data_IF_798030445011
#
_entry.id   IF_798030445011
#
_cell.length_a   1.000
_cell.length_b   1.000
_cell.length_c   1.000
_cell.angle_alpha   90.00
_cell.angle_beta   90.00
_cell.angle_gamma   90.00
#
_symmetry.space_group_name_H-M   'P 1'
#
loop_
_entity.id
_entity.type
_entity.pdbx_description
1 polymer ?
#
# COMPACT_ATOMS: atom_id res chain seq x y z
N UNK A 1 -35.97 45.78 7.73
CA UNK A 1 -36.08 44.55 7.51
C UNK A 1 -34.91 43.65 6.80
N UNK A 2 -34.10 43.24 7.96
CA UNK A 2 -33.47 42.35 7.65
C UNK A 2 -33.12 41.28 8.48
N UNK A 3 -33.31 40.12 8.51
CA UNK A 3 -33.43 39.27 9.81
C UNK A 3 -32.12 38.48 10.23
N UNK A 4 -31.42 38.35 11.20
CA UNK A 4 -30.48 37.77 12.04
C UNK A 4 -30.68 36.48 11.57
N UNK A 5 -29.35 35.54 10.58
CA UNK A 5 -29.16 34.30 10.94
C UNK A 5 -27.75 33.99 11.07
N UNK A 6 -27.72 34.05 12.99
CA UNK A 6 -26.79 33.66 13.54
C UNK A 6 -26.28 31.87 13.62
N UNK A 7 -25.73 31.55 12.84
CA UNK A 7 -25.19 29.89 12.85
C UNK A 7 -24.30 29.37 13.93
N UNK A 8 -25.01 29.51 15.42
CA UNK A 8 -24.47 28.70 16.50
C UNK A 8 -23.43 27.61 16.37
N UNK A 9 -22.83 27.50 15.90
CA UNK A 9 -21.99 26.37 16.11
C UNK A 9 -21.55 26.25 17.74
N UNK A 10 -22.44 25.20 18.63
CA UNK A 10 -22.07 24.37 19.55
C UNK A 10 -21.31 23.47 19.47
N UNK A 11 -19.56 23.96 19.60
CA UNK A 11 -18.66 22.51 19.79
C UNK A 11 -19.16 21.93 21.21
N UNK A 12 -19.56 21.00 21.37
CA UNK A 12 -20.07 20.14 22.07
C UNK A 12 -18.66 19.06 23.04
N UNK A 13 -17.79 19.88 23.58
CA UNK A 13 -16.81 18.79 23.76
C UNK A 13 -17.60 17.73 24.97
N UNK A 14 -17.75 16.59 24.56
CA UNK A 14 -17.81 15.40 25.22
C UNK A 14 -16.76 14.58 25.88
N UNK A 15 -16.22 14.57 26.96
CA UNK A 15 -15.26 13.61 27.65
C UNK A 15 -15.83 12.06 27.23
N UNK A 16 -15.05 11.42 26.77
CA UNK A 16 -15.45 10.37 26.59
C UNK A 16 -14.39 9.41 28.02
N UNK A 17 -15.97 8.57 28.10
CA UNK A 17 -15.75 7.62 29.44
C UNK A 17 -15.67 6.27 28.82
N UNK A 18 -14.09 5.84 28.53
CA UNK A 18 -14.13 4.70 27.71
C UNK A 18 -14.55 3.93 28.85
N UNK A 19 -15.92 3.55 28.39
CA UNK A 19 -16.57 2.22 29.04
C UNK A 19 -15.77 0.96 28.29
N UNK A 20 -15.27 0.49 29.61
CA UNK A 20 -14.69 -1.13 29.18
C UNK A 20 -15.86 -1.83 28.90
N UNK A 21 -16.02 -2.12 27.40
CA UNK A 21 -17.39 -2.85 26.82
C UNK A 21 -16.86 -4.71 27.47
N UNK A 22 -17.45 -5.14 28.06
CA UNK A 22 -16.96 -6.80 28.16
C UNK A 22 -16.80 -7.36 26.92
N UNK A 23 -15.05 -7.49 26.96
CA UNK A 23 -14.77 -7.97 25.79
C UNK A 23 -15.60 -9.84 25.78
N UNK A 24 -15.83 -10.04 24.88
CA UNK A 24 -16.79 -11.40 25.34
C UNK A 24 -15.55 -12.92 25.21
N UNK A 25 -15.58 -13.42 26.47
CA UNK A 25 -14.81 -14.78 26.17
C UNK A 25 -15.11 -16.12 25.87
N UNK A 26 -13.92 -16.85 25.30
CA UNK A 26 -14.66 -17.88 24.29
C UNK A 26 -14.21 -19.05 25.22
N UNK A 27 -14.70 -20.29 25.23
CA UNK A 27 -13.99 -21.65 25.96
C UNK A 27 -14.26 -22.62 25.21
N UNK A 28 -13.01 -23.41 24.40
CA UNK A 28 -13.53 -24.44 23.67
C UNK A 28 -12.54 -25.32 23.33
N UNK A 29 -12.77 -26.03 23.39
CA UNK A 29 -12.12 -27.71 23.08
C UNK A 29 -12.51 -28.27 22.25
N UNK A 30 -11.28 -28.31 20.97
CA UNK A 30 -12.02 -29.06 19.81
C UNK A 30 -10.47 -29.62 19.30
N UNK A 31 -10.93 -31.02 18.54
CA UNK A 31 -10.22 -32.27 18.11
C UNK A 31 -10.73 -32.01 16.51
N UNK A 32 -9.89 -31.93 16.02
CA UNK A 32 -10.40 -31.96 14.25
C UNK A 32 -11.76 -31.83 13.91
N UNK A 33 -11.64 -30.72 14.27
CA UNK A 33 -13.26 -29.61 14.34
C UNK A 33 -13.45 -29.33 12.92
N UNK A 34 -13.92 -29.20 11.90
CA UNK A 34 -14.23 -27.78 10.83
C UNK A 34 -14.12 -26.66 11.56
N UNK A 35 -13.68 -25.88 10.67
CA UNK A 35 -13.67 -24.33 11.54
C UNK A 35 -15.21 -23.70 11.59
N UNK A 36 -15.85 -23.83 10.36
CA UNK A 36 -17.12 -23.78 10.72
C UNK A 36 -18.06 -23.87 11.78
N UNK A 37 -17.71 -25.07 11.79
CA UNK A 37 -18.51 -25.55 13.47
C UNK A 37 -17.77 -24.68 14.96
N UNK A 38 -16.86 -24.65 14.59
CA UNK A 38 -15.64 -23.84 15.90
C UNK A 38 -16.19 -22.56 15.69
N UNK A 39 -16.80 -21.73 14.73
CA UNK A 39 -17.40 -20.11 14.60
C UNK A 39 -18.96 -20.20 14.83
N UNK A 40 -19.21 -21.51 14.45
CA UNK A 40 -20.72 -21.51 14.99
C UNK A 40 -21.02 -21.25 16.54
N UNK A 41 -20.17 -22.59 17.10
CA UNK A 41 -19.88 -22.64 18.38
C UNK A 41 -19.46 -21.00 19.10
N UNK A 42 -18.82 -20.84 18.73
CA UNK A 42 -18.24 -19.34 19.29
C UNK A 42 -18.71 -17.96 19.03
N UNK A 43 -19.84 -18.17 17.88
CA UNK A 43 -21.23 -17.06 17.67
C UNK A 43 -21.79 -17.42 18.78
N UNK A 44 -22.64 -18.77 19.62
CA UNK A 44 -23.43 -19.33 20.18
C UNK A 44 -22.55 -18.56 21.29
N UNK A 45 -22.20 -18.94 21.99
CA UNK A 45 -21.39 -18.66 23.35
C UNK A 45 -20.98 -16.59 23.67
N UNK A 46 -20.67 -16.41 22.51
CA UNK A 46 -20.83 -14.65 22.34
C UNK A 46 -21.89 -14.30 22.09
N UNK A 47 -23.01 -14.49 21.54
CA UNK A 47 -24.34 -14.13 21.00
C UNK A 47 -23.40 -12.87 19.56
N UNK A 48 -22.84 -13.21 18.92
CA UNK A 48 -22.10 -12.30 17.87
C UNK A 48 -22.18 -13.32 16.98
N UNK A 49 -22.85 -12.65 15.85
CA UNK A 49 -22.87 -13.48 14.32
C UNK A 49 -21.38 -13.65 13.88
N UNK A 50 -20.70 -14.72 13.56
CA UNK A 50 -19.44 -14.96 13.24
C UNK A 50 -19.88 -15.75 11.83
N UNK A 51 -19.73 -15.27 10.57
CA UNK A 51 -20.05 -15.90 9.08
C UNK A 51 -18.65 -15.63 8.36
N UNK A 52 -18.66 -17.60 8.06
CA UNK A 52 -17.63 -17.95 7.57
C UNK A 52 -18.03 -18.28 5.86
N UNK A 53 -16.61 -17.56 5.00
CA UNK A 53 -16.77 -18.35 3.83
C UNK A 53 -16.79 -19.83 3.48
N UNK A 54 -17.89 -20.05 2.36
CA UNK A 54 -18.33 -21.97 2.21
C UNK A 54 -17.09 -22.47 1.83
N UNK A 55 -15.32 -21.63 0.92
CA UNK A 55 -14.93 -21.91 0.21
C UNK A 55 -13.53 -22.01 1.52
N UNK A 56 -13.96 -22.34 2.90
CA UNK A 56 -12.82 -22.29 3.87
C UNK A 56 -13.46 -23.68 4.29
N UNK A 57 -12.29 -24.85 3.80
CA UNK A 57 -12.19 -26.16 4.61
C UNK A 57 -11.13 -26.13 5.40
N UNK A 58 -10.68 -25.76 6.31
CA UNK A 58 -9.95 -25.88 7.51
C UNK A 58 -10.64 -26.52 8.84
N UNK A 59 -9.64 -27.47 9.40
CA UNK A 59 -9.96 -28.16 10.35
C UNK A 59 -8.75 -27.92 11.52
N UNK A 60 -9.58 -27.37 12.90
CA UNK A 60 -8.59 -26.61 13.94
C UNK A 60 -8.88 -28.19 15.14
N UNK A 61 -7.53 -27.70 15.60
CA UNK A 61 -7.33 -28.86 17.01
C UNK A 61 -6.47 -27.82 17.74
N UNK A 62 -7.37 -28.05 18.95
CA UNK A 62 -6.89 -27.13 20.19
C UNK A 62 -7.77 -26.56 21.12
N UNK A 63 -6.81 -26.33 22.13
CA UNK A 63 -7.95 -25.96 23.79
C UNK A 63 -7.93 -24.87 23.80
N UNK A 64 -8.63 -23.99 23.97
CA UNK A 64 -8.89 -22.49 24.36
C UNK A 64 -9.46 -22.50 25.26
N UNK A 65 -8.78 -21.59 26.43
CA UNK A 65 -9.88 -21.38 28.41
C UNK A 65 -9.84 -20.10 28.18
N UNK A 66 -10.85 -19.23 28.26
CA UNK A 66 -11.16 -17.93 28.92
C UNK A 66 -10.35 -16.73 27.85
N UNK A 67 -10.33 -17.15 26.02
CA UNK A 67 -9.74 -16.29 25.31
C UNK A 67 -10.82 -15.64 24.80
N UNK A 68 -10.30 -13.80 24.48
CA UNK A 68 -11.14 -12.68 23.56
C UNK A 68 -11.33 -13.31 22.35
N UNK A 69 -12.43 -13.23 22.05
CA UNK A 69 -13.24 -13.46 20.68
C UNK A 69 -12.13 -13.25 19.81
N UNK A 70 -11.63 -12.01 19.77
CA UNK A 70 -10.62 -11.29 18.68
C UNK A 70 -9.15 -11.95 18.57
N UNK A 71 -8.91 -12.08 19.88
CA UNK A 71 -7.43 -13.14 19.88
C UNK A 71 -7.54 -14.23 19.33
N UNK A 72 -8.72 -14.73 20.09
CA UNK A 72 -8.99 -16.37 19.21
C UNK A 72 -9.26 -16.52 17.70
N UNK A 73 -10.05 -15.38 16.97
CA UNK A 73 -10.04 -15.17 15.34
C UNK A 73 -8.62 -15.13 14.90
N UNK A 74 -8.00 -14.38 15.74
CA UNK A 74 -6.67 -14.48 15.25
C UNK A 74 -5.47 -15.20 15.22
N UNK A 75 -5.80 -16.27 16.32
CA UNK A 75 -4.80 -17.10 16.06
C UNK A 75 -5.93 -18.56 15.02
N UNK A 76 -7.09 -18.59 15.16
CA UNK A 76 -7.55 -19.38 14.31
C UNK A 76 -7.18 -18.80 12.91
N UNK A 77 -7.09 -17.52 12.39
CA UNK A 77 -6.86 -16.97 10.87
C UNK A 77 -5.30 -17.19 11.01
N UNK A 78 -4.40 -17.31 11.32
CA UNK A 78 -2.97 -16.86 11.46
C UNK A 78 -2.13 -18.80 11.13
N UNK A 79 -3.25 -19.60 11.97
CA UNK A 79 -2.96 -21.17 11.81
C UNK A 79 -3.52 -21.66 10.24
N UNK A 80 -4.62 -21.02 10.08
CA UNK A 80 -5.09 -21.51 8.36
C UNK A 80 -4.93 -21.01 7.75
N UNK A 81 -4.34 -19.11 7.57
CA UNK A 81 -4.07 -18.71 6.74
C UNK A 81 -4.91 -17.89 6.04
N UNK A 82 -6.17 -17.68 6.84
CA UNK A 82 -7.09 -16.87 6.85
C UNK A 82 -7.42 -15.33 7.30
N UNK A 83 -8.58 -14.34 6.91
CA UNK A 83 -8.35 -12.76 7.41
C UNK A 83 -9.79 -13.09 7.46
N UNK A 84 -9.88 -12.48 8.71
CA UNK A 84 -11.01 -12.04 9.59
C UNK A 84 -11.66 -10.68 9.32
N UNK A 85 -12.67 -10.17 9.18
CA UNK A 85 -12.85 -8.46 9.27
C UNK A 85 -14.02 -8.25 10.27
N UNK A 86 -14.09 -6.67 11.36
CA UNK A 86 -15.29 -6.73 11.80
C UNK A 86 -16.46 -6.04 10.83
N UNK A 87 -16.99 -5.94 10.76
CA UNK A 87 -18.13 -5.16 10.15
C UNK A 87 -19.15 -4.85 10.85
N UNK A 88 -19.91 -3.85 10.47
CA UNK A 88 -21.20 -3.44 11.27
C UNK A 88 -22.10 -2.89 10.40
N UNK A 89 -22.96 -3.97 10.35
CA UNK A 89 -24.16 -4.10 9.55
C UNK A 89 -25.36 -3.61 10.25
N UNK A 90 -26.51 -3.08 9.48
CA UNK A 90 -27.74 -2.88 9.89
C UNK A 90 -28.55 -3.93 9.24
N UNK A 91 -28.85 -5.10 10.03
CA UNK A 91 -29.69 -6.16 10.24
C UNK A 91 -31.24 -5.65 10.36
N UNK A 92 -31.80 -5.85 9.69
CA UNK A 92 -33.06 -5.58 9.52
C UNK A 92 -34.14 -6.67 10.09
N UNK A 93 -35.20 -6.72 10.85
CA UNK A 93 -35.28 -7.64 11.87
C UNK A 93 -36.29 -8.64 10.32
N UNK A 94 -37.01 -8.65 9.68
CA UNK A 94 -37.59 -9.10 9.03
C UNK A 94 -36.82 -9.47 7.60
N UNK A 95 -35.78 -9.58 7.60
CA UNK A 95 -35.08 -9.56 6.48
C UNK A 95 -33.53 -10.29 6.74
N UNK A 96 -33.11 -11.52 7.84
CA UNK A 96 -31.66 -11.59 7.69
C UNK A 96 -31.11 -11.75 6.31
N UNK A 97 -29.88 -11.07 6.96
CA UNK A 97 -28.82 -11.12 5.23
C UNK A 97 -28.15 -12.45 5.04
N UNK A 98 -27.61 -12.82 3.93
CA UNK A 98 -27.45 -14.34 3.97
C UNK A 98 -25.98 -13.66 3.80
N UNK A 99 -25.24 -14.84 3.51
CA UNK A 99 -23.76 -14.92 3.76
C UNK A 99 -23.04 -14.45 2.83
N UNK A 100 -23.80 -14.57 1.91
CA UNK A 100 -23.18 -14.17 -0.30
C UNK A 100 -23.30 -12.11 0.11
N UNK A 101 -24.74 -12.01 0.43
CA UNK A 101 -24.82 -10.36 0.84
C UNK A 101 -24.16 -9.75 1.62
N UNK A 102 -23.78 -10.09 3.04
CA UNK A 102 -22.23 -10.01 3.50
C UNK A 102 -21.13 -9.83 3.12
N UNK A 103 -20.88 -10.83 2.68
CA UNK A 103 -19.57 -11.16 1.66
C UNK A 103 -19.81 -10.23 0.49
N UNK A 104 -21.14 -9.69 -0.53
CA UNK A 104 -20.73 -8.93 -1.37
C UNK A 104 -20.35 -6.99 -0.72
N UNK A 105 -21.18 -6.94 0.39
CA UNK A 105 -21.08 -5.69 1.00
C UNK A 105 -19.50 -5.51 1.42
N UNK A 106 -18.88 -6.34 2.20
CA UNK A 106 -17.46 -6.08 2.67
C UNK A 106 -17.29 -6.42 1.61
N UNK A 107 -16.98 -7.19 0.29
CA UNK A 107 -16.16 -6.99 -0.87
C UNK A 107 -16.48 -5.38 -1.70
N UNK A 108 -17.84 -4.85 -1.60
CA UNK A 108 -17.70 -3.89 -1.88
C UNK A 108 -17.20 -2.71 -1.50
N UNK A 109 -17.29 -2.36 0.12
CA UNK A 109 -16.73 -0.98 0.74
C UNK A 109 -14.97 -1.41 0.92
N UNK A 110 -14.33 -2.60 0.86
CA UNK A 110 -12.96 -2.99 0.15
C UNK A 110 -12.58 -2.83 -1.09
N UNK A 111 -13.77 -2.52 -2.04
CA UNK A 111 -13.20 -1.84 -3.10
C UNK A 111 -13.23 -0.68 -3.57
N UNK A 112 -13.77 0.13 -2.74
CA UNK A 112 -13.46 1.59 -2.68
C UNK A 112 -12.65 2.08 -1.98
N UNK A 113 -12.09 3.15 -2.86
CA UNK A 113 -10.62 3.18 -3.13
C UNK A 113 -10.60 4.28 -2.06
N UNK A 114 -9.12 4.42 -0.72
CA UNK A 114 -9.12 5.12 -0.15
C UNK A 114 -9.34 6.62 -0.40
N UNK A 115 -10.38 7.21 0.57
CA UNK A 115 -10.93 8.72 0.52
C UNK A 115 -12.14 8.65 0.71
N UNK A 116 -12.67 9.82 0.73
CA UNK A 116 -14.12 10.66 0.67
C UNK A 116 -14.98 9.94 -0.60
N UNK A 117 -15.95 9.28 -0.13
CA UNK A 117 -16.87 9.05 -1.25
C UNK A 117 -18.10 9.54 -1.24
N UNK A 118 -18.87 10.14 -2.04
CA UNK A 118 -19.85 10.81 -2.15
C UNK A 118 -21.15 10.03 -2.95
N UNK A 119 -21.97 9.16 -2.12
CA UNK A 119 -23.21 8.64 -3.27
C UNK A 119 -24.30 9.76 -3.12
N UNK A 120 -24.94 10.38 -4.10
CA UNK A 120 -26.04 10.90 -4.57
C UNK A 120 -27.15 10.05 -4.99
N UNK A 121 -27.90 9.44 -4.09
CA UNK A 121 -29.70 9.13 -4.82
C UNK A 121 -30.53 10.08 -5.27
N UNK A 122 -30.26 9.92 -6.71
CA UNK A 122 -31.52 10.95 -7.31
C UNK A 122 -32.65 10.87 -7.34
N UNK A 123 -33.35 9.47 -6.73
CA UNK A 123 -34.80 9.00 -6.88
C UNK A 123 -34.94 10.03 -5.30
N UNK A 124 -33.82 9.50 -3.74
CA UNK A 124 -34.24 10.38 -3.03
C UNK A 124 -33.85 11.34 -2.80
N UNK A 125 -33.08 11.90 -3.56
CA UNK A 125 -32.57 13.17 -3.10
C UNK A 125 -31.18 12.93 -1.85
N UNK A 126 -31.15 11.73 -1.53
CA UNK A 126 -29.80 11.46 0.14
C UNK A 126 -28.69 11.36 -0.34
N UNK A 127 -28.25 12.28 -0.17
CA UNK A 127 -26.41 11.98 -0.04
C UNK A 127 -26.00 11.30 0.92
N UNK A 128 -25.00 10.09 0.69
CA UNK A 128 -24.45 9.14 1.72
C UNK A 128 -23.21 9.23 1.47
N UNK A 129 -22.33 9.75 2.98
CA UNK A 129 -21.07 9.87 2.47
C UNK A 129 -20.43 8.84 3.06
N UNK A 130 -19.47 8.17 2.55
CA UNK A 130 -18.19 7.12 3.28
C UNK A 130 -17.40 7.86 3.17
N UNK A 131 -16.82 7.86 4.82
CA UNK A 131 -15.22 8.46 4.84
C UNK A 131 -14.77 7.26 5.78
N UNK A 132 -13.14 7.22 5.37
CA UNK A 132 -12.55 6.17 5.74
C UNK A 132 -12.34 7.25 6.96
N UNK A 133 -12.31 6.80 8.44
CA UNK A 133 -12.18 7.12 9.64
C UNK A 133 -10.46 7.06 9.57
N UNK A 134 -10.00 8.32 9.83
CA UNK A 134 -8.86 8.28 10.37
C UNK A 134 -8.54 7.61 11.66
N UNK A 135 -7.06 6.75 12.10
CA UNK A 135 -6.78 7.03 13.62
C UNK A 135 -7.01 8.37 14.57
N UNK A 136 -6.72 9.58 14.01
CA UNK A 136 -7.48 10.54 15.04
C UNK A 136 -9.19 11.28 15.32
N UNK A 137 -9.57 10.78 14.16
CA UNK A 137 -10.83 11.06 14.70
C UNK A 137 -11.74 10.40 15.53
N UNK A 138 -12.42 10.90 16.08
CA UNK A 138 -12.68 11.12 17.23
C UNK A 138 -13.95 9.62 17.19
N UNK A 139 -14.05 8.52 18.10
CA UNK A 139 -14.23 7.10 17.85
C UNK A 139 -15.89 7.25 17.46
N UNK A 140 -16.74 7.12 16.74
CA UNK A 140 -17.79 6.98 16.63
C UNK A 140 -18.16 5.43 16.73
N UNK A 141 -19.03 5.63 18.08
CA UNK A 141 -19.83 4.15 18.93
C UNK A 141 -20.92 3.54 17.49
N UNK A 142 -20.63 2.67 17.12
CA UNK A 142 -21.63 2.29 15.72
C UNK A 142 -22.79 1.62 16.47
N UNK A 143 -22.68 1.53 17.88
CA UNK A 143 -23.84 0.32 18.85
C UNK A 143 -25.40 2.05 18.91
N UNK A 144 -25.12 3.14 18.78
CA UNK A 144 -26.00 4.79 19.08
C UNK A 144 -26.51 4.59 17.38
N UNK A 145 -25.99 3.95 16.41
CA UNK A 145 -26.55 3.61 15.28
C UNK A 145 -27.25 2.51 14.72
N UNK A 146 -27.62 2.11 15.84
CA UNK A 146 -28.72 0.81 15.42
C UNK A 146 -27.48 -0.65 14.84
N UNK A 147 -26.62 -0.23 14.68
CA UNK A 147 -25.59 -1.09 13.78
C UNK A 147 -24.90 -2.58 14.69
N UNK A 148 -25.54 -3.62 13.96
CA UNK A 148 -25.08 -4.64 14.45
C UNK A 148 -23.50 -5.62 14.22
N UNK A 149 -22.66 -5.76 14.74
CA UNK A 149 -21.31 -6.10 14.80
C UNK A 149 -21.76 -7.66 13.97
N UNK A 150 -20.88 -8.03 13.20
CA UNK A 150 -20.90 -9.24 12.10
C UNK A 150 -19.54 -9.74 11.97
N UNK A 151 -18.53 -10.57 12.52
CA UNK A 151 -17.41 -11.45 11.89
C UNK A 151 -17.37 -11.61 10.74
N UNK A 152 -16.84 -11.44 9.79
CA UNK A 152 -16.64 -12.54 8.40
C UNK A 152 -15.36 -12.94 8.46
N UNK A 153 -15.23 -14.23 8.15
CA UNK A 153 -14.00 -14.76 8.38
C UNK A 153 -13.71 -15.20 6.31
N UNK A 154 -12.86 -14.72 6.01
CA UNK A 154 -12.37 -15.23 4.37
C UNK A 154 -11.31 -15.50 4.55
N UNK A 155 -10.79 -16.38 3.27
CA UNK A 155 -9.73 -17.01 3.07
C UNK A 155 -9.09 -15.69 2.42
N UNK A 156 -7.56 -16.02 3.05
CA UNK A 156 -6.65 -14.36 2.48
C UNK A 156 -6.49 -15.03 0.86
N UNK A 157 -7.29 -13.98 0.09
CA UNK A 157 -7.12 -13.71 -1.09
C UNK A 157 -5.73 -13.33 -0.96
N UNK A 158 -4.82 -13.65 -2.04
CA UNK A 158 -3.76 -13.41 -2.17
C UNK A 158 -3.42 -12.22 -2.38
N UNK A 159 -3.70 -10.96 -1.66
CA UNK A 159 -3.21 -9.82 -2.01
C UNK A 159 -1.81 -9.49 -2.96
N UNK A 160 -2.02 -9.17 -3.87
CA UNK A 160 -0.62 -8.88 -4.91
C UNK A 160 0.25 -7.83 -3.58
N UNK A 161 0.80 -8.99 -3.98
CA UNK A 161 2.01 -8.85 -2.05
C UNK A 161 2.53 -7.29 -3.37
N UNK A 162 2.68 -6.65 -2.97
CA UNK A 162 3.97 -5.64 -2.97
C UNK A 162 5.40 -6.40 -2.03
N UNK A 163 6.15 -7.12 -3.06
CA UNK A 163 7.27 -7.72 -3.03
C UNK A 163 8.05 -6.85 -1.95
N UNK A 164 7.76 -5.93 -0.73
CA UNK A 164 9.38 -6.16 -0.14
C UNK A 164 10.31 -7.51 -0.19
N UNK A 165 11.10 -7.65 -1.03
CA UNK A 165 11.87 -8.86 -1.23
C UNK A 165 12.44 -8.94 -0.06
N UNK A 166 12.42 -10.35 0.44
CA UNK A 166 13.58 -11.22 0.92
C UNK A 166 13.63 -12.20 0.33
N UNK A 167 14.94 -13.04 0.00
CA UNK A 167 15.33 -13.55 -0.60
C UNK A 167 14.69 -15.32 -0.85
N UNK A 168 14.31 -15.59 -1.51
CA UNK A 168 14.53 -16.91 -2.07
C UNK A 168 14.70 -17.33 -3.61
N UNK A 169 16.16 -17.00 -3.52
CA UNK A 169 16.54 -18.12 -4.92
C UNK A 169 15.56 -18.72 -6.10
N UNK A 170 15.35 -18.71 -7.12
CA UNK A 170 16.33 -18.85 -8.44
C UNK A 170 15.74 -19.07 -9.21
N UNK A 171 14.33 -19.15 -9.73
CA UNK A 171 13.60 -19.35 -11.20
C UNK A 171 12.54 -18.05 -11.15
N UNK A 172 11.89 -17.75 -10.47
CA UNK A 172 11.26 -16.52 -10.51
C UNK A 172 11.98 -14.86 -11.15
N UNK A 173 13.21 -14.79 -10.62
CA UNK A 173 14.16 -13.90 -10.41
C UNK A 173 14.47 -14.00 -12.10
N UNK A 174 14.67 -14.63 -13.16
CA UNK A 174 15.03 -14.37 -14.56
C UNK A 174 13.85 -13.73 -15.06
N UNK A 175 12.40 -14.45 -15.12
CA UNK A 175 11.75 -13.52 -15.47
C UNK A 175 10.98 -11.86 -15.17
N UNK A 176 11.48 -12.04 -13.43
CA UNK A 176 11.56 -10.40 -13.19
C UNK A 176 12.22 -9.50 -13.95
N UNK A 177 13.79 -10.28 -13.95
CA UNK A 177 14.91 -9.18 -14.42
C UNK A 177 14.44 -9.31 -15.92
N UNK A 178 13.86 -9.90 -17.00
CA UNK A 178 13.99 -9.84 -18.07
C UNK A 178 12.78 -8.99 -17.92
N UNK A 179 11.48 -8.79 -17.63
CA UNK A 179 10.25 -7.53 -17.62
C UNK A 179 11.02 -6.47 -17.00
N UNK A 180 12.06 -6.18 -16.45
CA UNK A 180 12.61 -5.22 -15.77
C UNK A 180 13.17 -4.55 -16.53
N UNK A 181 14.25 -5.17 -17.81
CA UNK A 181 15.22 -4.97 -18.37
C UNK A 181 14.28 -4.34 -19.97
N UNK A 182 13.05 -5.01 -20.46
CA UNK A 182 12.05 -4.79 -21.41
C UNK A 182 11.51 -3.54 -20.95
N UNK A 183 11.09 -3.42 -19.77
CA UNK A 183 10.92 -1.72 -19.35
C UNK A 183 11.98 -0.87 -19.42
N UNK A 184 12.81 -0.94 -18.75
CA UNK A 184 14.13 0.11 -19.38
C UNK A 184 14.26 0.63 -20.78
N UNK A 185 13.78 -0.52 -21.64
CA UNK A 185 13.86 -0.32 -22.90
C UNK A 185 13.24 0.67 -23.51
N UNK A 186 11.61 0.47 -23.31
CA UNK A 186 11.04 1.34 -23.19
C UNK A 186 10.89 2.27 -22.92
N UNK A 187 11.44 2.42 -21.75
CA UNK A 187 11.76 3.86 -21.00
C UNK A 187 12.56 5.02 -22.12
N UNK A 188 13.48 3.92 -22.31
CA UNK A 188 14.59 4.90 -22.89
C UNK A 188 14.25 5.27 -24.69
N UNK A 189 13.64 4.35 -25.46
CA UNK A 189 12.67 4.40 -26.18
C UNK A 189 11.65 5.60 -26.37
N UNK A 190 11.11 5.67 -25.31
CA UNK A 190 9.94 6.74 -25.05
C UNK A 190 10.75 7.86 -24.55
N UNK A 191 11.99 8.09 -23.79
CA UNK A 191 12.90 9.07 -23.64
C UNK A 191 13.46 9.89 -25.22
N UNK A 192 13.84 9.13 -25.84
CA UNK A 192 14.55 9.72 -27.07
C UNK A 192 13.05 10.18 -28.35
N UNK A 193 11.85 9.44 -27.72
CA UNK A 193 11.04 10.38 -28.91
C UNK A 193 10.57 11.67 -27.80
N UNK A 194 10.77 11.94 -26.88
CA UNK A 194 10.36 13.26 -26.29
C UNK A 194 10.88 14.28 -26.38
N UNK A 195 10.57 15.41 -26.57
CA UNK A 195 11.17 16.83 -26.84
C UNK A 195 12.29 16.98 -25.87
N UNK A 196 12.90 17.59 -25.79
CA UNK A 196 14.85 17.81 -24.93
C UNK A 196 13.60 18.34 -23.58
N UNK A 197 12.88 19.39 -23.75
CA UNK A 197 12.72 20.16 -22.50
C UNK A 197 11.33 18.85 -21.36
N UNK A 198 10.26 18.24 -22.27
CA UNK A 198 9.78 16.84 -21.50
C UNK A 198 10.57 16.30 -21.31
N UNK A 199 11.30 15.32 -21.93
CA UNK A 199 13.38 14.59 -21.23
C UNK A 199 13.51 14.87 -19.97
N UNK A 200 13.70 16.02 -19.96
CA UNK A 200 14.43 16.75 -18.90
C UNK A 200 13.48 16.94 -17.41
N UNK A 201 11.68 17.09 -17.64
CA UNK A 201 10.80 17.07 -16.81
C UNK A 201 10.61 15.89 -16.39
N UNK A 202 10.50 15.05 -16.89
CA UNK A 202 10.91 13.52 -16.49
C UNK A 202 12.12 13.11 -15.54
N UNK A 203 13.03 13.53 -16.39
CA UNK A 203 14.51 12.94 -15.70
C UNK A 203 14.52 13.70 -14.03
N UNK A 204 13.96 15.01 -13.80
CA UNK A 204 14.00 15.58 -12.99
C UNK A 204 12.47 14.97 -11.91
N UNK A 205 11.58 14.67 -12.29
CA UNK A 205 10.85 13.74 -11.78
C UNK A 205 11.31 12.59 -10.96
N UNK A 206 11.83 11.63 -11.69
CA UNK A 206 12.32 10.57 -11.35
C UNK A 206 13.38 10.64 -10.16
N UNK A 207 14.69 11.97 -10.47
CA UNK A 207 15.59 12.37 -9.40
C UNK A 207 14.96 12.77 -8.42
N UNK A 208 13.81 13.52 -7.94
CA UNK A 208 12.83 13.85 -6.99
C UNK A 208 12.68 12.54 -6.67
N UNK A 209 11.74 11.35 -7.11
CA UNK A 209 11.74 9.81 -6.31
C UNK A 209 12.60 9.03 -6.03
N UNK A 210 13.44 9.54 -6.55
CA UNK A 210 15.16 8.11 -6.34
C UNK A 210 15.27 9.27 -4.50
N UNK A 211 15.39 10.82 -4.26
CA UNK A 211 15.75 11.07 -3.52
C UNK A 211 14.63 11.24 -1.93
N UNK A 212 13.49 10.64 -2.53
CA UNK A 212 12.36 10.40 -1.30
C UNK A 212 12.23 9.29 -1.20
N UNK A 213 13.11 8.20 -1.51
CA UNK A 213 13.79 6.80 -0.98
C UNK A 213 14.83 6.88 0.26
N UNK A 214 14.43 5.42 1.25
CA UNK A 214 15.44 5.24 2.02
C UNK A 214 16.89 5.51 1.29
N UNK A 215 17.80 5.96 2.11
CA UNK A 215 19.28 5.90 1.69
C UNK A 215 19.68 4.88 1.61
N UNK A 216 19.39 3.23 2.18
CA UNK A 216 19.46 1.91 1.29
C UNK A 216 19.57 2.04 0.37
N UNK A 217 17.85 1.92 -0.52
CA UNK A 217 17.47 1.72 -1.20
C UNK A 217 17.66 2.72 -2.35
N UNK A 218 17.93 3.50 -1.98
CA UNK A 218 18.89 4.69 -3.17
C UNK A 218 20.07 4.07 -3.55
N UNK A 219 21.28 3.77 -2.74
CA UNK A 219 22.15 3.03 -2.90
C UNK A 219 22.21 1.68 -3.95
N UNK A 220 21.03 1.13 -3.37
CA UNK A 220 20.92 -0.59 -4.09
C UNK A 220 20.42 -0.20 -5.69
N UNK A 221 19.06 1.12 -6.16
CA UNK A 221 18.80 1.65 -7.06
C UNK A 221 19.77 1.44 -8.07
N UNK A 222 21.21 3.07 -7.55
CA UNK A 222 22.50 3.05 -8.28
C UNK A 222 23.43 2.45 -8.62
N UNK A 223 23.82 1.08 -7.51
CA UNK A 223 24.17 0.17 -8.42
C UNK A 223 23.54 -0.68 -9.43
N UNK A 224 22.45 -1.08 -9.24
CA UNK A 224 21.44 -2.15 -9.91
C UNK A 224 21.79 -0.76 -11.39
N UNK A 225 21.59 0.02 -11.80
CA UNK A 225 21.65 1.39 -12.98
C UNK A 225 23.21 0.73 -13.63
N UNK A 226 24.09 1.24 -12.53
CA UNK A 226 25.45 0.91 -13.31
C UNK A 226 25.53 -0.42 -13.79
N UNK A 227 24.93 -1.57 -13.09
CA UNK A 227 25.18 -3.24 -13.73
C UNK A 227 23.77 -3.21 -14.67
N UNK A 228 23.27 -2.58 -15.31
CA UNK A 228 22.39 -2.77 -15.87
C UNK A 228 23.32 -1.83 -17.23
N UNK A 229 23.53 -0.40 -17.02
CA UNK A 229 24.56 -0.13 -18.35
C UNK A 229 25.59 -0.84 -18.65
N UNK A 230 26.08 -1.45 -17.51
CA UNK A 230 27.30 -2.40 -18.16
C UNK A 230 26.89 -3.62 -18.99
N UNK A 231 25.77 -3.64 -19.03
CA UNK A 231 24.78 -5.21 -19.10
C UNK A 231 24.13 -5.03 -21.19
N UNK A 232 23.79 -3.59 -21.09
CA UNK A 232 23.25 -3.18 -22.34
C UNK A 232 24.02 -3.13 -23.49
N UNK A 233 23.58 -3.17 -24.71
CA UNK A 233 24.32 -3.62 -26.05
C UNK A 233 25.03 -1.85 -25.90
N UNK A 234 26.43 -1.79 -26.60
CA UNK A 234 26.85 -1.21 -26.72
C UNK A 234 25.99 0.23 -28.15
N UNK A 235 25.61 0.09 -28.79
CA UNK A 235 24.58 0.83 -29.79
C UNK A 235 23.49 1.54 -28.81
N UNK A 236 22.49 0.88 -27.80
CA UNK A 236 21.78 1.38 -26.90
C UNK A 236 22.70 2.38 -26.04
N UNK A 237 23.57 1.73 -25.36
CA UNK A 237 24.81 2.65 -24.45
C UNK A 237 25.02 3.79 -24.77
N UNK A 238 25.34 4.03 -26.23
CA UNK A 238 25.54 5.25 -26.87
C UNK A 238 24.52 6.53 -27.21
N UNK A 239 23.38 5.72 -27.57
CA UNK A 239 22.30 6.29 -27.51
C UNK A 239 21.61 7.16 -26.10
N UNK A 240 21.84 6.49 -25.16
CA UNK A 240 21.30 6.77 -23.58
C UNK A 240 22.64 7.74 -23.42
N UNK A 241 23.97 7.76 -23.86
CA UNK A 241 24.89 8.29 -23.13
C UNK A 241 24.69 10.13 -23.95
N UNK A 242 24.21 9.78 -25.38
CA UNK A 242 23.67 10.64 -25.94
C UNK A 242 22.28 11.55 -25.83
N UNK A 243 21.67 11.11 -24.99
CA UNK A 243 20.57 11.35 -24.66
C UNK A 243 20.94 12.11 -23.18
N UNK A 244 21.49 11.75 -22.02
CA UNK A 244 22.41 12.29 -21.07
C UNK A 244 22.80 13.45 -21.04
N UNK A 245 24.03 13.61 -22.50
CA UNK A 245 24.54 14.62 -22.34
C UNK A 245 23.93 15.38 -22.97
N UNK A 246 22.71 15.55 -23.66
CA UNK A 246 21.83 16.67 -24.32
C UNK A 246 21.35 17.50 -23.13
N UNK A 247 20.80 16.48 -21.82
CA UNK A 247 19.99 16.57 -21.07
C UNK A 247 20.95 17.65 -19.92
N UNK A 248 22.05 16.70 -20.07
CA UNK A 248 22.84 17.82 -19.05
C UNK A 248 23.94 19.00 -19.94
N UNK A 249 23.85 19.28 -20.95
CA UNK A 249 23.95 20.57 -21.48
C UNK A 249 22.67 21.31 -20.99
N UNK A 250 21.38 21.15 -21.53
CA UNK A 250 20.18 21.59 -21.33
C UNK A 250 20.28 22.41 -19.81
N UNK A 251 20.19 21.13 -18.66
CA UNK A 251 20.31 21.91 -17.47
C UNK A 251 21.24 22.68 -16.81
N UNK A 252 23.16 22.77 -17.83
CA UNK A 252 23.50 23.41 -17.47
C UNK A 252 23.07 24.78 -18.12
N UNK A 253 22.58 24.86 -19.52
CA UNK A 253 22.54 26.34 -19.76
C UNK A 253 21.16 27.10 -19.14
N UNK A 254 20.68 25.91 -18.34
CA UNK A 254 19.07 27.09 -17.58
C UNK A 254 20.22 27.21 -16.09
N UNK A 255 21.24 26.92 -15.96
CA UNK A 255 21.91 27.24 -14.41
C UNK A 255 21.40 26.60 -13.50
N UNK A 256 20.58 25.45 -13.32
CA UNK A 256 20.79 24.20 -12.87
C UNK A 256 21.58 23.45 -12.19
N UNK A 257 22.67 23.39 -12.67
CA UNK A 257 24.10 22.57 -12.38
C UNK A 257 24.82 23.71 -12.71
N UNK A 258 25.38 24.14 -11.58
CA UNK A 258 26.52 25.12 -11.67
C UNK A 258 27.82 24.40 -12.09
N UNK A 259 28.32 25.00 -13.13
CA UNK A 259 29.65 25.18 -13.57
C UNK A 259 30.59 25.35 -12.48
N UNK A 260 31.40 24.29 -12.52
CA UNK A 260 32.23 24.10 -11.19
C UNK A 260 33.79 24.58 -11.94
N UNK A 261 33.45 26.28 -12.00
CA UNK A 261 34.60 26.35 -12.22
C UNK A 261 36.24 26.13 -11.75
N UNK A 262 36.22 24.96 -11.16
CA UNK A 262 37.35 24.30 -10.17
C UNK A 262 37.70 23.55 -11.11
N UNK A 263 37.80 22.93 -12.40
CA UNK A 263 38.27 21.92 -13.33
C UNK A 263 39.23 22.41 -13.84
N UNK A 264 39.60 23.88 -14.47
CA UNK A 264 40.89 24.23 -15.59
C UNK A 264 42.22 24.13 -15.13
N UNK A 265 42.63 24.37 -13.66
CA UNK A 265 43.70 24.60 -13.53
C UNK A 265 44.82 23.55 -13.38
N UNK A 266 44.29 22.12 -13.76
CA UNK A 266 45.84 21.54 -13.99
C UNK A 266 46.46 20.64 -14.63
N UNK A 267 46.33 21.64 -15.76
CA UNK A 267 47.28 21.01 -17.46
C UNK A 267 48.24 21.96 -17.43
N UNK A 268 49.18 22.62 -16.45
CA UNK A 268 50.17 23.24 -16.04
C UNK A 268 51.25 22.93 -15.31
N UNK A 269 51.74 21.35 -15.36
CA UNK A 269 52.95 21.26 -15.07
C UNK A 269 53.84 20.22 -15.61
N UNK A 270 54.86 20.32 -16.59
CA UNK A 270 55.94 19.30 -16.52
C UNK A 270 56.22 18.96 -17.94
N UNK A 271 56.13 20.18 -18.70
CA UNK A 271 57.43 20.07 -19.96
C UNK A 271 58.99 20.17 -19.44
N UNK A 272 58.95 18.85 -19.34
CA UNK A 272 60.80 18.06 -18.73
C UNK A 272 61.68 17.73 -20.41
N UNK A 273 62.25 19.31 -20.53
CA UNK A 273 63.37 19.67 -21.14
C UNK A 273 64.41 19.12 -19.87
N UNK A 274 65.53 18.01 -20.55
CA UNK A 274 66.42 17.66 -20.32
C UNK A 274 67.02 16.74 -21.68
N UNK A 275 67.95 16.92 -22.34
CA UNK A 275 69.31 17.72 -22.10
C UNK A 275 70.55 17.09 -21.27
N UNK A 276 71.39 16.43 -22.50
CA UNK A 276 72.85 16.32 -22.15
C UNK A 276 72.52 14.43 -21.33
N UNK A 277 73.68 14.00 -21.38
CA UNK A 277 74.95 14.21 -22.37
C UNK A 277 76.02 12.45 -21.90
N UNK A 278 76.70 12.35 -22.84
CA UNK A 278 77.86 11.73 -22.28
C UNK A 278 77.55 10.15 -22.09
N UNK A 279 78.87 9.29 -23.34
CA UNK A 279 79.15 7.75 -23.22
C UNK A 279 79.21 7.61 -24.44
#
# INVERSE_FOLDING_TARGET
MERHFYLLIVVLLAAAAVSAADIPKVTLDVKDTPIAQVMEDASRQTGVKIVCENDVKASVTGGFTSIELEKLLDTLAAMNNLKWQKLYLRLEKDKPLTPEQIKARASAVAAVPSGPVVVYDAATGKQRVYVEQDPSAPAVDPEKLGLTLVYLISNAKEQPKVETAKETTSNTDTAALNKLQSLEKERIKLLSQMSSSERIAAIQREAMSILQLDPSLRQQILMDQIMAQQNMDPQTRDLYRQAMRDAFQVMRSRGLIQDNPRGTNNRGRGGRTGGGAGG
#
